data_IF_170620374001
#
_entry.id   IF_170620374001
#
_cell.length_a   1.000
_cell.length_b   1.000
_cell.length_c   1.000
_cell.angle_alpha   90.00
_cell.angle_beta   90.00
_cell.angle_gamma   90.00
#
_symmetry.space_group_name_H-M   'P 1'
#
loop_
_entity.id
_entity.type
_entity.pdbx_description
1 polymer ?
#
# COMPACT_ATOMS: atom_id res chain seq x y z
N UNK A 1 -10.27 4.42 1.74
CA UNK A 1 -9.72 3.31 2.66
C UNK A 1 -10.69 2.74 3.47
N UNK A 2 -11.16 3.49 4.72
CA UNK A 2 -11.90 2.95 5.77
C UNK A 2 -13.17 1.85 5.52
N UNK A 3 -13.69 2.83 4.73
CA UNK A 3 -15.53 2.14 3.97
C UNK A 3 -15.06 1.04 3.03
N UNK A 4 -14.40 0.81 2.15
CA UNK A 4 -13.71 -0.38 1.32
C UNK A 4 -13.00 -1.30 2.62
N UNK A 5 -12.32 -0.86 3.59
CA UNK A 5 -11.87 -1.80 5.05
C UNK A 5 -12.85 -2.84 4.98
N UNK A 6 -14.43 -1.51 5.74
CA UNK A 6 -15.67 -2.27 6.50
C UNK A 6 -16.80 -2.77 5.93
N UNK A 7 -16.50 -2.65 4.48
CA UNK A 7 -16.80 -3.65 3.52
C UNK A 7 -16.44 -5.00 3.26
N UNK A 8 -14.80 -4.90 3.16
CA UNK A 8 -14.03 -5.61 3.02
C UNK A 8 -14.38 -6.82 4.38
N UNK A 9 -14.17 -6.24 5.26
CA UNK A 9 -14.58 -7.05 6.81
C UNK A 9 -15.93 -7.65 6.81
N UNK A 10 -16.83 -6.79 6.16
CA UNK A 10 -18.22 -7.54 6.26
C UNK A 10 -18.16 -8.68 5.32
N UNK A 11 -17.76 -9.09 4.68
CA UNK A 11 -17.44 -9.40 3.41
C UNK A 11 -16.89 -11.02 3.44
N UNK A 12 -15.78 -10.81 4.79
CA UNK A 12 -15.13 -11.87 5.07
C UNK A 12 -15.45 -13.62 5.02
N UNK A 13 -17.03 -13.88 5.58
CA UNK A 13 -17.03 -14.89 5.06
C UNK A 13 -18.17 -15.38 3.80
N UNK A 14 -17.94 -14.45 2.63
CA UNK A 14 -17.93 -14.54 1.65
C UNK A 14 -16.86 -15.03 0.53
N UNK A 15 -16.36 -14.69 0.65
CA UNK A 15 -14.73 -14.57 -0.21
C UNK A 15 -13.28 -15.00 0.79
N UNK A 16 -12.42 -16.22 0.22
CA UNK A 16 -11.28 -15.86 1.24
C UNK A 16 -9.96 -14.99 0.67
N UNK A 17 -10.44 -13.83 1.62
CA UNK A 17 -9.40 -12.40 1.21
C UNK A 17 -8.63 -12.25 2.77
N UNK A 18 -8.19 -13.13 3.02
CA UNK A 18 -7.67 -13.03 3.95
C UNK A 18 -6.41 -11.97 3.82
N UNK A 19 -5.39 -11.91 2.76
CA UNK A 19 -4.34 -11.28 2.22
C UNK A 19 -4.94 -9.78 1.64
N UNK A 20 -6.21 -9.53 1.69
CA UNK A 20 -7.00 -8.27 1.54
C UNK A 20 -6.59 -7.59 2.28
N UNK A 21 -7.75 -8.56 3.88
CA UNK A 21 -7.95 -8.04 5.14
C UNK A 21 -6.23 -7.34 5.57
N UNK A 22 -5.24 -8.09 5.43
CA UNK A 22 -3.51 -8.23 5.98
C UNK A 22 -3.12 -7.09 5.59
N UNK A 23 -3.15 -6.72 3.95
CA UNK A 23 -2.96 -5.79 3.26
C UNK A 23 -3.20 -4.59 3.42
N UNK A 24 -4.69 -4.44 3.41
CA UNK A 24 -5.45 -3.20 3.77
C UNK A 24 -5.62 -2.48 4.86
N UNK A 25 -5.01 -3.50 5.93
CA UNK A 25 -4.16 -3.36 7.31
C UNK A 25 -3.25 -2.71 7.38
N UNK A 26 -2.28 -3.19 7.11
CA UNK A 26 -1.11 -2.68 6.64
C UNK A 26 -0.82 -1.42 6.01
N UNK A 27 -1.82 -0.96 4.76
CA UNK A 27 -1.83 0.24 4.23
C UNK A 27 -2.21 1.52 4.71
N UNK A 28 -3.46 1.51 5.69
CA UNK A 28 -4.04 2.14 6.61
C UNK A 28 -2.88 2.94 7.67
N UNK A 29 -1.75 1.71 8.08
CA UNK A 29 -0.80 2.11 9.27
C UNK A 29 0.48 3.44 8.66
N UNK A 30 0.17 2.85 6.89
CA UNK A 30 1.45 3.48 6.24
C UNK A 30 0.81 4.56 5.96
N UNK A 31 -0.73 4.64 5.92
CA UNK A 31 -1.07 5.93 5.29
C UNK A 31 -1.57 7.28 6.46
N UNK A 32 -1.96 5.83 7.53
CA UNK A 32 -1.47 7.28 8.90
C UNK A 32 -0.27 7.76 8.89
N UNK A 33 1.02 7.37 8.77
CA UNK A 33 2.23 7.60 8.74
C UNK A 33 2.68 9.06 7.52
N UNK A 34 2.07 8.29 6.92
CA UNK A 34 2.13 9.30 5.62
C UNK A 34 1.49 10.56 5.65
N UNK A 35 -0.06 10.69 6.09
CA UNK A 35 -0.79 11.68 6.77
C UNK A 35 -0.20 12.87 7.33
N UNK A 36 0.29 12.14 8.75
CA UNK A 36 0.98 12.39 10.14
C UNK A 36 2.20 13.54 9.56
N UNK A 37 3.32 13.31 8.51
CA UNK A 37 4.15 13.38 7.69
C UNK A 37 3.57 14.83 6.70
N UNK A 38 2.76 14.78 5.76
CA UNK A 38 1.91 16.03 5.94
C UNK A 38 1.38 16.98 6.98
N UNK A 39 0.81 16.59 7.43
CA UNK A 39 0.15 17.47 8.42
C UNK A 39 1.45 18.45 9.42
N UNK A 40 2.36 17.20 9.56
CA UNK A 40 3.69 18.33 10.19
C UNK A 40 4.18 19.55 8.84
N UNK A 41 4.47 18.70 8.00
CA UNK A 41 4.85 19.70 7.21
C UNK A 41 3.85 21.20 6.38
N UNK A 42 2.85 21.06 6.73
CA UNK A 42 1.45 22.09 6.76
C UNK A 42 1.69 22.82 8.43
N UNK A 43 2.55 23.03 9.00
CA UNK A 43 2.60 23.51 10.15
C UNK A 43 3.55 24.19 10.27
N UNK A 44 4.41 24.94 8.91
CA UNK A 44 5.10 25.72 8.79
C UNK A 44 6.98 25.34 8.06
N UNK A 45 7.50 26.32 7.81
CA UNK A 45 8.81 26.29 7.42
C UNK A 45 9.80 26.37 8.14
N UNK A 46 9.67 26.22 9.54
CA UNK A 46 10.54 25.71 10.45
C UNK A 46 10.63 24.13 11.14
N UNK A 47 9.20 23.58 10.60
CA UNK A 47 8.51 21.97 10.69
C UNK A 47 9.37 21.04 9.88
N UNK A 48 9.44 21.84 8.61
CA UNK A 48 10.26 21.42 7.34
C UNK A 48 11.56 21.13 7.27
N UNK A 49 11.97 22.12 8.12
CA UNK A 49 13.24 21.61 8.12
C UNK A 49 14.22 20.41 8.77
N UNK A 50 12.69 19.32 9.86
CA UNK A 50 12.90 18.48 10.57
C UNK A 50 12.25 17.23 9.48
N UNK A 51 11.90 17.30 8.32
CA UNK A 51 11.39 16.46 7.52
C UNK A 51 12.33 15.37 6.06
N UNK A 52 13.82 15.41 7.10
CA UNK A 52 14.57 14.88 6.28
C UNK A 52 14.71 13.15 5.70
N UNK A 53 13.23 12.53 6.68
CA UNK A 53 12.65 11.23 6.20
C UNK A 53 12.15 11.04 5.46
N UNK A 54 11.39 12.10 4.64
CA UNK A 54 10.59 11.65 3.20
C UNK A 54 11.14 10.96 2.84
N UNK A 55 12.31 10.63 2.07
CA UNK A 55 12.96 9.40 1.65
C UNK A 55 12.51 7.90 2.05
N UNK A 56 12.43 7.91 3.72
CA UNK A 56 12.11 6.75 4.36
C UNK A 56 10.62 5.78 4.03
N UNK A 57 9.57 7.49 4.34
CA UNK A 57 8.01 7.43 3.75
C UNK A 57 7.71 6.66 2.44
N UNK A 58 8.26 7.02 1.43
CA UNK A 58 8.37 6.28 -0.26
C UNK A 58 9.06 5.28 -0.25
N UNK A 59 10.14 4.36 0.53
CA UNK A 59 10.53 3.20 0.76
C UNK A 59 9.87 2.44 1.61
N UNK A 60 8.94 2.86 2.47
CA UNK A 60 8.16 2.58 3.45
C UNK A 60 6.69 1.94 2.35
N UNK A 61 6.42 2.39 1.40
CA UNK A 61 4.98 2.72 0.66
C UNK A 61 5.47 1.28 -0.18
N UNK A 62 6.56 1.68 -1.06
CA UNK A 62 6.99 0.76 -1.52
C UNK A 62 7.12 -0.82 -1.21
N UNK A 63 8.15 -1.12 -0.10
CA UNK A 63 7.66 -1.99 1.11
C UNK A 63 6.53 -2.68 1.11
N UNK A 64 5.62 -1.85 1.34
CA UNK A 64 3.83 -2.60 1.60
C UNK A 64 3.65 -3.03 0.24
N UNK A 65 3.64 -2.58 -1.10
CA UNK A 65 3.36 -3.14 -2.11
C UNK A 65 3.84 -4.34 -3.15
N UNK A 66 5.03 -4.35 -2.12
CA UNK A 66 5.97 -5.43 -2.65
C UNK A 66 5.09 -6.37 -1.68
N UNK A 67 4.65 -6.37 -0.69
CA UNK A 67 4.96 -7.54 0.39
C UNK A 67 3.54 -7.72 0.19
N UNK A 68 2.41 -7.17 -0.15
CA UNK A 68 0.80 -7.26 -0.61
C UNK A 68 0.82 -8.25 -1.68
N UNK A 69 1.84 -7.57 -2.96
CA UNK A 69 1.88 -8.78 -4.18
C UNK A 69 2.72 -10.11 -3.62
N UNK A 70 3.55 -10.22 -2.79
CA UNK A 70 4.11 -11.27 -3.02
C UNK A 70 3.48 -12.14 -2.10
N UNK A 71 2.82 -11.45 -1.24
CA UNK A 71 1.74 -12.48 -0.41
C UNK A 71 0.24 -12.66 -1.19
N UNK A 72 -0.08 -12.22 -1.91
CA UNK A 72 -0.90 -12.81 -3.02
C UNK A 72 -0.72 -13.69 -4.28
N UNK A 73 0.73 -13.50 -4.73
CA UNK A 73 0.93 -14.49 -5.21
C UNK A 73 1.47 -15.82 -4.40
N UNK A 74 1.60 -15.82 -3.11
CA UNK A 74 2.01 -17.36 -2.55
C UNK A 74 0.50 -17.42 -1.92
N UNK A 75 -0.67 -16.84 -1.76
CA UNK A 75 -2.33 -17.54 -1.85
C UNK A 75 -2.62 -17.99 -3.17
N UNK A 76 -2.32 -17.63 -4.41
CA UNK A 76 -1.92 -17.78 -5.79
C UNK A 76 -1.53 -19.65 -5.89
N UNK A 77 -0.23 -19.54 -5.21
CA UNK A 77 0.32 -20.61 -5.39
C UNK A 77 0.20 -21.67 -4.68
N UNK A 78 -0.51 -21.58 -3.58
CA UNK A 78 -0.89 -22.45 -2.42
C UNK A 78 -2.30 -23.06 -3.06
N UNK A 79 -3.09 -22.70 -3.38
CA UNK A 79 -4.14 -23.18 -4.34
C UNK A 79 -5.81 -22.74 -3.37
N UNK A 80 -5.64 -21.54 -2.25
CA UNK A 80 -6.17 -21.38 -1.43
C UNK A 80 -7.30 -20.62 -2.25
N UNK A 81 -6.94 -19.94 -3.20
CA UNK A 81 -7.76 -18.59 -3.42
C UNK A 81 -7.95 -19.17 -5.57
N UNK A 82 -9.03 -18.61 -5.72
CA UNK A 82 -9.56 -19.02 -7.40
C UNK A 82 -8.93 -17.59 -7.89
N UNK A 83 -8.99 -17.86 -9.12
CA UNK A 83 -8.26 -16.43 -10.23
C UNK A 83 -9.43 -15.69 -10.33
N UNK A 84 -9.93 -14.88 -9.88
CA UNK A 84 -11.41 -14.00 -10.24
C UNK A 84 -11.32 -12.94 -10.90
N UNK A 85 -11.91 -12.40 -11.64
CA UNK A 85 -12.14 -11.01 -12.41
C UNK A 85 -11.67 -10.07 -11.36
N UNK A 86 -11.68 -9.88 -9.98
CA UNK A 86 -11.96 -8.96 -8.99
C UNK A 86 -9.90 -8.91 -9.10
N UNK A 87 -9.70 -10.40 -8.68
CA UNK A 87 -8.17 -10.62 -8.38
C UNK A 87 -6.94 -9.97 -9.82
N UNK A 88 -7.77 -9.92 -10.54
CA UNK A 88 -7.18 -9.62 -11.91
C UNK A 88 -7.14 -8.07 -11.90
N UNK A 89 -8.32 -7.30 -11.19
CA UNK A 89 -8.32 -6.08 -11.64
C UNK A 89 -7.21 -5.60 -10.16
N UNK A 90 -7.17 -6.19 -9.34
CA UNK A 90 -6.40 -5.70 -8.18
C UNK A 90 -4.73 -5.91 -8.53
N UNK A 91 -4.86 -6.74 -9.04
CA UNK A 91 -3.43 -7.41 -9.81
C UNK A 91 -2.83 -6.02 -10.47
N UNK A 92 -3.70 -5.46 -11.48
CA UNK A 92 -3.43 -4.52 -12.38
C UNK A 92 -3.07 -3.26 -11.95
N UNK A 93 -4.09 -3.15 -10.69
CA UNK A 93 -4.03 -1.76 -9.85
C UNK A 93 -2.32 -1.97 -8.92
N UNK A 94 -2.58 -3.10 -8.84
CA UNK A 94 -0.93 -3.06 -7.71
C UNK A 94 -0.04 -2.62 -8.13
N UNK A 95 0.06 -3.67 -9.49
CA UNK A 95 1.30 -3.22 -10.60
C UNK A 95 1.59 -1.68 -11.07
N UNK A 96 0.19 -0.86 -11.53
CA UNK A 96 0.21 0.48 -11.81
C UNK A 96 0.90 1.32 -10.81
N UNK A 97 0.51 1.16 -9.31
CA UNK A 97 0.80 1.87 -8.29
C UNK A 97 2.45 1.35 -8.31
N UNK A 98 2.87 0.22 -8.76
CA UNK A 98 4.33 0.00 -7.99
C UNK A 98 5.13 0.75 -9.22
N UNK A 99 4.50 0.20 -10.43
CA UNK A 99 5.71 1.75 -11.33
C UNK A 99 5.73 2.91 -11.32
N UNK A 100 4.74 3.63 -11.04
CA UNK A 100 4.37 5.44 -10.38
C UNK A 100 5.25 5.39 -9.44
N UNK A 101 5.38 4.44 -8.18
CA UNK A 101 6.05 4.97 -6.84
C UNK A 101 7.87 4.53 -7.45
N UNK A 102 7.97 3.28 -8.36
CA UNK A 102 9.57 3.11 -8.70
C UNK A 102 9.79 4.55 -9.86
N UNK A 103 9.23 4.81 -10.21
CA UNK A 103 9.39 5.98 -11.22
C UNK A 103 9.65 6.93 -10.55
N UNK A 104 8.71 7.35 -9.37
CA UNK A 104 9.34 8.53 -8.69
C UNK A 104 10.71 8.12 -7.69
N UNK A 105 10.61 7.32 -6.98
CA UNK A 105 11.58 6.36 -6.56
C UNK A 105 13.28 6.72 -6.83
N UNK A 106 12.92 6.46 -8.62
CA UNK A 106 14.04 6.21 -9.50
C UNK A 106 14.89 7.94 -9.84
N UNK A 107 13.22 8.97 -9.88
CA UNK A 107 13.77 10.13 -10.24
C UNK A 107 14.54 10.97 -9.40
N UNK A 108 13.82 10.77 -8.06
CA UNK A 108 14.22 11.09 -6.40
C UNK A 108 15.95 10.47 -5.76
N UNK A 109 16.35 9.27 -6.77
CA UNK A 109 17.82 8.64 -6.51
C UNK A 109 18.56 9.44 -7.02
N UNK A 110 17.71 9.61 -8.68
CA UNK A 110 18.90 11.08 -9.33
C UNK A 110 19.09 12.31 -9.33
N UNK A 111 18.44 12.73 -7.97
CA UNK A 111 19.12 13.92 -7.70
C UNK A 111 19.87 13.89 -6.07
#
# INVERSE_FOLDING_TARGET
>A
MCLIFYWGLNNLHKNPGFYMAVGFSINTVVHVIMYTYYGLAAFGPKMQKYLWWKKHLTRLQIGQIFFILGYMIFGFLTGCEEFGKFEFYTLFYITLTLILFLNFYRKYKGD
#
